data_IF_144234950995
#
_entry.id   IF_144234950995
#
_cell.length_a   1.000
_cell.length_b   1.000
_cell.length_c   1.000
_cell.angle_alpha   90.00
_cell.angle_beta   90.00
_cell.angle_gamma   90.00
#
_symmetry.space_group_name_H-M   'P 1'
#
loop_
_entity.id
_entity.type
_entity.pdbx_description
1 polymer ?
#
# COMPACT_ATOMS: atom_id res chain seq x y z
N UNK A 1 -0.14 -13.14 31.56
CA UNK A 1 0.41 -12.22 31.04
C UNK A 1 0.45 -13.10 29.37
N UNK A 2 -0.34 -14.37 28.67
CA UNK A 2 -0.74 -14.49 27.48
C UNK A 2 -1.80 -13.81 26.90
N UNK A 3 -2.70 -12.91 27.61
CA UNK A 3 -3.75 -12.41 27.09
C UNK A 3 -3.25 -11.05 26.08
N UNK A 4 -2.26 -10.70 26.17
CA UNK A 4 -2.03 -9.05 25.38
C UNK A 4 -1.56 -9.40 24.58
N UNK A 5 -0.65 -10.65 23.88
CA UNK A 5 -0.15 -11.04 23.13
C UNK A 5 -1.10 -11.56 22.02
N UNK A 6 -2.03 -12.28 22.26
CA UNK A 6 -3.10 -12.98 21.34
C UNK A 6 -3.73 -11.52 21.30
N UNK A 7 -4.12 -10.55 21.77
CA UNK A 7 -5.11 -9.59 21.62
C UNK A 7 -4.25 -8.82 20.57
N UNK A 8 -2.61 -8.64 20.66
CA UNK A 8 -1.85 -7.47 19.79
C UNK A 8 -1.96 -8.12 18.44
N UNK A 9 -1.57 -9.55 18.50
CA UNK A 9 -1.58 -10.37 16.89
C UNK A 9 -2.94 -10.50 17.01
N UNK A 10 -4.12 -10.57 17.31
CA UNK A 10 -5.49 -10.33 16.76
C UNK A 10 -5.23 -9.32 16.02
N UNK A 11 -4.99 -8.20 16.70
CA UNK A 11 -5.09 -6.56 16.10
C UNK A 11 -4.61 -6.86 15.05
N UNK A 12 -3.00 -6.92 14.87
CA UNK A 12 -2.19 -7.05 13.62
C UNK A 12 -2.77 -8.24 12.42
N UNK A 13 -3.32 -9.05 13.15
CA UNK A 13 -3.55 -10.05 11.95
C UNK A 13 -4.81 -9.37 11.78
N UNK A 14 -5.79 -8.95 12.29
CA UNK A 14 -7.15 -8.36 11.68
C UNK A 14 -6.63 -7.01 10.87
N UNK A 15 -6.32 -6.31 11.34
CA UNK A 15 -5.59 -5.04 10.60
C UNK A 15 -4.67 -5.18 9.55
N UNK A 16 -4.13 -5.79 9.90
CA UNK A 16 -2.79 -6.68 8.60
C UNK A 16 -3.48 -7.55 7.63
N UNK A 17 -4.21 -8.79 7.57
CA UNK A 17 -4.87 -9.14 6.46
C UNK A 17 -5.62 -8.27 5.96
N UNK A 18 -6.21 -7.65 6.47
CA UNK A 18 -7.41 -6.94 5.67
C UNK A 18 -6.88 -5.64 4.86
N UNK A 19 -5.22 -5.20 5.65
CA UNK A 19 -4.68 -4.48 4.85
C UNK A 19 -4.15 -4.87 3.55
N UNK A 20 -3.85 -5.94 3.44
CA UNK A 20 -3.01 -7.09 2.51
C UNK A 20 -4.09 -7.11 1.29
N UNK A 21 -5.30 -7.41 1.86
CA UNK A 21 -6.54 -7.85 0.11
C UNK A 21 -7.13 -6.53 0.00
N UNK A 22 -6.57 -5.22 1.01
CA UNK A 22 -7.07 -3.83 0.52
C UNK A 22 -5.92 -3.38 -0.21
N UNK A 23 -4.63 -3.50 -0.09
CA UNK A 23 -2.96 -3.36 -1.11
C UNK A 23 -3.60 -4.45 -2.64
N UNK A 24 -4.53 -5.57 -2.72
CA UNK A 24 -4.47 -5.78 -3.50
C UNK A 24 -5.91 -5.35 -4.49
N UNK A 25 -6.94 -4.85 -3.61
CA UNK A 25 -8.20 -4.37 -4.69
C UNK A 25 -7.52 -3.00 -5.21
N UNK A 26 -7.17 -2.64 -4.72
CA UNK A 26 -6.13 -0.89 -4.91
C UNK A 26 -5.05 -1.16 -6.17
N UNK A 27 -4.24 -1.80 -6.03
CA UNK A 27 -3.30 -2.19 -7.22
C UNK A 27 -4.32 -2.61 -7.94
N UNK A 28 -4.79 -3.70 -8.16
CA UNK A 28 -6.08 -3.99 -9.18
C UNK A 28 -7.05 -2.83 -9.72
N UNK A 29 -7.62 -1.47 -8.93
CA UNK A 29 -8.39 -0.63 -9.67
C UNK A 29 -7.21 0.15 -10.10
N UNK A 30 -5.95 0.82 -9.71
CA UNK A 30 -5.26 2.00 -10.15
C UNK A 30 -4.96 1.02 -11.97
N UNK A 31 -4.52 -0.30 -11.74
CA UNK A 31 -3.61 -0.72 -12.76
C UNK A 31 -5.15 -0.80 -14.05
N UNK A 32 -6.31 -0.87 -13.59
CA UNK A 32 -8.01 -0.25 -14.10
C UNK A 32 -7.55 1.08 -15.06
N UNK A 33 -7.47 1.95 -14.28
CA UNK A 33 -7.61 3.30 -14.38
C UNK A 33 -6.22 3.76 -15.49
N UNK A 34 -5.18 3.24 -14.90
CA UNK A 34 -3.91 3.82 -15.29
C UNK A 34 -3.07 2.77 -15.60
N UNK A 35 -2.86 1.83 -16.58
CA UNK A 35 -2.52 0.71 -17.21
C UNK A 35 -1.20 1.07 -17.74
N UNK A 36 -0.69 2.34 -17.51
CA UNK A 36 0.92 3.18 -17.68
C UNK A 36 1.43 3.37 -16.77
N UNK A 37 0.70 3.07 -15.38
CA UNK A 37 1.65 3.21 -14.19
C UNK A 37 2.07 2.45 -13.70
N UNK A 38 3.55 2.69 -13.43
CA UNK A 38 4.46 1.67 -12.68
C UNK A 38 4.37 1.48 -11.49
N UNK A 39 3.29 2.34 -10.66
CA UNK A 39 3.68 2.29 -9.12
C UNK A 39 2.93 1.18 -9.17
N UNK A 40 1.83 0.08 -9.69
CA UNK A 40 1.76 -1.41 -9.73
C UNK A 40 2.65 -1.48 -9.41
N UNK A 41 3.43 -1.67 -10.38
CA UNK A 41 4.76 -2.89 -10.83
C UNK A 41 5.49 -2.48 -9.28
N UNK A 42 5.64 -1.66 -8.69
CA UNK A 42 6.60 -1.00 -7.52
C UNK A 42 5.98 -1.68 -6.80
N UNK A 43 4.88 -1.56 -6.39
CA UNK A 43 3.81 -2.26 -5.05
C UNK A 43 3.82 -3.87 -5.33
N UNK A 44 3.85 -4.51 -6.36
CA UNK A 44 4.12 -5.59 -6.65
C UNK A 44 5.12 -6.34 -6.29
N UNK A 45 6.02 -5.52 -6.79
CA UNK A 45 7.90 -5.57 -6.59
C UNK A 45 7.94 -5.66 -4.78
N UNK A 46 7.12 -4.64 -4.55
CA UNK A 46 7.69 -4.60 -3.01
C UNK A 46 6.92 -5.56 -1.93
N UNK A 47 5.90 -6.47 -2.46
CA UNK A 47 4.84 -7.45 -2.17
C UNK A 47 6.02 -8.62 -1.66
N UNK A 48 6.34 -9.02 -3.61
CA UNK A 48 7.49 -10.34 -3.63
C UNK A 48 8.29 -9.97 -2.42
N UNK A 49 9.37 -9.10 -2.50
CA UNK A 49 10.61 -8.71 -2.19
C UNK A 49 10.21 -8.85 -0.65
N UNK A 50 9.29 -8.56 -0.05
CA UNK A 50 9.04 -8.89 1.35
C UNK A 50 8.70 -9.85 1.68
N UNK A 51 8.13 -10.58 0.86
CA UNK A 51 7.75 -12.36 0.90
C UNK A 51 8.58 -13.10 0.87
N UNK A 52 9.46 -12.79 0.04
CA UNK A 52 11.07 -13.57 -0.30
C UNK A 52 12.08 -13.31 1.03
N UNK A 53 11.64 -12.39 1.60
CA UNK A 53 12.94 -11.63 2.79
C UNK A 53 12.19 -12.40 4.26
N UNK A 54 10.80 -12.82 4.59
CA UNK A 54 10.29 -13.58 5.34
C UNK A 54 10.36 -14.70 5.16
N UNK A 55 10.37 -15.42 3.63
CA UNK A 55 10.70 -17.01 3.55
C UNK A 55 12.15 -17.43 4.13
N UNK A 56 12.81 -16.50 3.51
CA UNK A 56 15.02 -16.34 3.62
C UNK A 56 14.92 -16.23 4.93
N UNK A 57 13.83 -15.52 6.09
CA UNK A 57 14.37 -15.50 7.55
C UNK A 57 13.58 -16.80 8.08
N UNK A 58 12.31 -17.15 7.88
CA UNK A 58 11.78 -18.10 8.14
C UNK A 58 12.73 -19.32 8.32
N UNK A 59 13.66 -19.50 7.06
CA UNK A 59 14.07 -21.19 6.56
C UNK A 59 15.35 -21.03 7.47
N UNK A 60 16.14 -19.86 7.50
CA UNK A 60 17.41 -19.47 8.43
C UNK A 60 17.11 -19.44 9.90
N UNK A 61 15.76 -19.80 10.29
CA UNK A 61 15.42 -19.96 12.33
C UNK A 61 16.23 -20.94 12.88
N UNK A 62 16.84 -21.90 11.88
CA UNK A 62 17.35 -23.19 12.14
C UNK A 62 18.44 -23.28 12.77
N UNK A 63 19.50 -21.92 11.89
CA UNK A 63 20.76 -21.78 12.02
C UNK A 63 21.35 -20.31 12.59
N UNK A 64 22.20 -20.12 13.44
CA UNK A 64 23.09 -19.25 14.07
C UNK A 64 23.03 -18.33 12.61
N UNK A 65 22.38 -16.97 12.69
CA UNK A 65 22.15 -15.76 11.73
C UNK A 65 23.87 -14.96 11.66
N UNK A 66 24.25 -15.88 10.80
CA UNK A 66 25.57 -14.87 10.07
C UNK A 66 25.41 -14.33 10.33
N UNK A 67 26.39 -12.76 9.90
CA UNK A 67 26.47 -11.50 9.68
C UNK A 67 25.80 -10.66 8.55
N UNK A 68 26.29 -11.64 7.24
CA UNK A 68 26.33 -11.58 6.07
C UNK A 68 24.60 -12.01 5.84
N UNK A 69 23.84 -12.65 6.42
CA UNK A 69 22.69 -12.71 6.43
C UNK A 69 21.48 -11.79 7.10
N UNK A 70 22.00 -11.18 8.28
CA UNK A 70 21.53 -10.20 9.01
C UNK A 70 21.30 -8.55 7.63
N UNK A 71 22.94 -8.47 6.96
CA UNK A 71 23.14 -7.70 6.02
C UNK A 71 22.27 -7.58 5.05
N UNK A 72 21.83 -8.56 4.69
CA UNK A 72 21.39 -8.91 2.82
C UNK A 72 19.76 -8.95 3.71
N UNK A 73 19.13 -9.18 4.23
CA UNK A 73 17.70 -9.32 5.19
C UNK A 73 17.59 -7.59 5.26
N UNK A 74 18.73 -6.90 6.08
CA UNK A 74 18.33 -5.48 6.11
C UNK A 74 18.15 -4.55 5.09
N UNK A 75 19.22 -4.98 4.23
CA UNK A 75 18.72 -4.12 2.44
C UNK A 75 17.71 -4.92 1.82
N UNK A 76 17.31 -5.43 1.93
CA UNK A 76 16.02 -6.21 1.47
C UNK A 76 14.88 -5.75 2.26
N UNK A 77 14.64 -5.23 3.04
CA UNK A 77 14.20 -4.86 3.83
C UNK A 77 13.29 -3.26 3.52
N UNK A 78 15.10 -2.63 3.74
CA UNK A 78 14.74 -1.17 3.33
C UNK A 78 14.32 -0.71 1.94
N UNK A 79 14.94 -1.85 0.74
CA UNK A 79 14.59 -2.04 -0.63
C UNK A 79 12.82 -1.65 -0.52
N UNK A 80 12.65 -3.01 0.10
CA UNK A 80 11.12 -2.98 -0.13
C UNK A 80 10.19 -1.51 0.69
N UNK A 81 10.87 -1.19 1.72
CA UNK A 81 10.65 0.25 1.82
C UNK A 81 10.36 1.61 1.45
N UNK A 82 11.24 1.20 0.50
CA UNK A 82 11.06 2.40 -0.35
C UNK A 82 10.66 2.13 -2.14
N UNK A 83 10.42 1.20 -2.20
CA UNK A 83 9.62 0.68 -3.71
C UNK A 83 8.32 0.98 -3.17
N UNK A 84 7.63 0.59 -2.05
CA UNK A 84 6.37 0.68 -1.25
C UNK A 84 6.14 2.15 -1.06
N UNK A 85 7.42 3.06 -0.94
CA UNK A 85 6.72 4.63 -0.65
C UNK A 85 6.66 5.32 -2.25
N UNK A 86 7.78 4.68 -3.16
CA UNK A 86 7.53 5.00 -4.43
C UNK A 86 6.08 4.84 -5.08
N UNK A 87 6.09 3.56 -5.03
CA UNK A 87 5.01 3.02 -5.21
C UNK A 87 2.98 3.56 -5.00
N UNK A 88 3.68 4.24 -3.60
CA UNK A 88 2.17 4.51 -3.17
C UNK A 88 2.41 6.52 -3.38
N UNK A 89 3.50 6.51 -3.87
CA UNK A 89 3.49 8.32 -4.31
C UNK A 89 3.31 8.21 -5.77
N UNK A 90 3.78 7.08 -6.08
CA UNK A 90 2.78 6.76 -8.23
C UNK A 90 1.19 6.64 -7.73
N UNK A 91 0.81 6.03 -7.05
CA UNK A 91 -1.00 6.01 -7.28
C UNK A 91 -1.31 7.36 -6.79
N UNK A 92 -0.82 8.33 -6.04
CA UNK A 92 -1.20 9.12 -5.82
C UNK A 92 -1.10 10.55 -7.07
N UNK A 93 0.01 10.24 -7.79
CA UNK A 93 0.31 11.20 -8.83
C UNK A 93 -0.88 10.55 -9.90
N UNK A 94 -0.74 9.09 -10.27
CA UNK A 94 -1.51 8.88 -10.91
C UNK A 94 -3.41 9.05 -10.90
N UNK A 95 -3.49 9.11 -10.10
CA UNK A 95 -4.92 9.37 -9.30
C UNK A 95 -5.09 10.79 -9.85
N UNK A 96 -4.01 11.46 -9.22
CA UNK A 96 -4.44 12.79 -9.69
C UNK A 96 -4.64 13.22 -10.96
N UNK A 97 -3.70 12.70 -11.63
CA UNK A 97 -3.23 12.90 -12.88
C UNK A 97 -4.81 12.63 -13.91
N UNK A 98 -5.15 11.36 -13.63
CA UNK A 98 -6.29 10.94 -14.21
C UNK A 98 -7.88 11.65 -13.94
N UNK A 99 -8.01 12.36 -12.56
CA UNK A 99 -9.70 12.74 -12.20
C UNK A 99 -8.95 14.04 -12.82
N UNK A 100 -7.83 14.61 -12.86
CA UNK A 100 -8.01 16.24 -13.17
C UNK A 100 -7.92 16.32 -14.53
N UNK A 101 -7.23 15.33 -15.37
CA UNK A 101 -7.23 15.23 -16.98
C UNK A 101 -8.37 14.87 -17.36
N UNK A 102 -9.17 13.89 -17.36
CA UNK A 102 -10.09 13.35 -17.74
C UNK A 102 -11.34 13.64 -17.25
N UNK A 103 -11.58 13.94 -15.96
CA UNK A 103 -12.97 14.44 -15.29
C UNK A 103 -12.88 15.96 -14.78
N UNK A 104 -11.95 16.12 -14.71
CA UNK A 104 -11.70 17.72 -14.50
C UNK A 104 -12.45 17.88 -12.72
N UNK A 105 -12.25 17.35 -12.05
CA UNK A 105 -12.98 17.18 -10.73
C UNK A 105 -11.89 17.83 -9.65
N UNK A 106 -10.57 18.63 -10.06
CA UNK A 106 -9.40 19.03 -8.93
C UNK A 106 -9.40 18.36 -7.88
N UNK A 107 -9.21 17.08 -7.82
CA UNK A 107 -8.19 16.19 -7.06
C UNK A 107 -6.97 16.64 -6.43
N UNK A 108 -6.94 16.39 -4.91
CA UNK A 108 -5.34 17.10 -4.41
C UNK A 108 -5.41 15.78 -3.35
N UNK A 109 -4.59 15.45 -3.56
CA UNK A 109 -4.11 14.40 -2.38
C UNK A 109 -3.44 14.75 -1.47
N UNK A 110 -3.08 15.15 0.35
CA UNK A 110 -2.18 14.99 0.95
C UNK A 110 -1.10 14.10 0.92
N UNK A 111 -0.16 14.48 1.32
CA UNK A 111 1.48 14.06 1.14
C UNK A 111 1.42 13.49 2.67
N UNK A 112 1.34 13.90 3.80
CA UNK A 112 0.80 13.53 4.86
C UNK A 112 0.09 12.44 5.06
N UNK A 113 -0.79 12.52 4.66
CA UNK A 113 -2.08 11.25 4.75
C UNK A 113 -1.90 10.65 4.21
N UNK A 114 -1.13 10.76 2.91
CA UNK A 114 -0.63 9.53 2.23
C UNK A 114 0.52 8.66 2.75
N UNK A 115 1.26 8.69 3.66
CA UNK A 115 2.41 8.08 4.08
C UNK A 115 2.17 8.14 5.39
N UNK A 116 1.19 8.23 6.21
CA UNK A 116 0.64 7.31 7.67
C UNK A 116 -0.35 6.82 7.02
N UNK A 117 -1.43 7.13 6.67
CA UNK A 117 -2.95 6.35 6.25
C UNK A 117 -2.95 6.21 4.49
N UNK A 118 -2.19 5.68 3.59
CA UNK A 118 -2.00 5.00 2.76
C UNK A 118 -3.07 4.48 2.26
N UNK A 119 -3.48 3.38 2.89
CA UNK A 119 -5.13 2.47 2.45
C UNK A 119 -6.30 3.15 2.65
N UNK A 120 -6.39 3.63 3.50
CA UNK A 120 -7.64 4.28 4.34
C UNK A 120 -7.67 5.61 3.29
N UNK A 121 -6.72 5.99 2.85
CA UNK A 121 -6.98 7.55 2.56
C UNK A 121 -7.30 7.67 1.33
N UNK A 122 -6.44 6.61 0.47
CA UNK A 122 -7.14 6.36 -0.87
C UNK A 122 -8.02 5.48 -1.00
N UNK A 123 -8.79 5.10 -0.09
CA UNK A 123 -10.20 4.33 -0.42
C UNK A 123 -11.51 5.17 0.03
N UNK A 124 -10.94 6.28 1.34
CA UNK A 124 -12.04 7.07 1.17
C UNK A 124 -12.49 8.26 0.05
N UNK A 125 -11.36 7.95 -0.69
CA UNK A 125 -11.23 9.54 -1.90
C UNK A 125 -12.15 8.84 -2.69
N UNK A 126 -11.91 7.12 -3.15
CA UNK A 126 -11.78 6.36 -4.56
C UNK A 126 -13.68 6.08 -3.94
N UNK A 127 -13.98 5.96 -2.94
CA UNK A 127 -15.31 6.18 -2.49
C UNK A 127 -16.31 7.30 -2.63
N UNK A 128 -15.67 8.45 -2.33
CA UNK A 128 -16.48 9.82 -2.97
C UNK A 128 -16.55 9.96 -4.39
N UNK A 129 -15.70 9.09 -5.07
CA UNK A 129 -15.58 9.62 -6.46
C UNK A 129 -16.55 8.37 -6.65
N UNK A 130 -16.74 7.33 -6.43
CA UNK A 130 -17.25 6.22 -6.96
C UNK A 130 -19.10 7.22 -6.75
N UNK A 131 -19.26 7.51 -5.41
CA UNK A 131 -20.77 8.21 -4.78
C UNK A 131 -20.89 9.84 -5.67
N UNK A 132 -20.23 9.96 -6.16
CA UNK A 132 -20.34 11.50 -6.71
C UNK A 132 -20.48 10.89 -8.46
N UNK A 133 -19.67 9.59 -8.97
CA UNK A 133 -20.27 8.76 -10.31
C UNK A 133 -21.94 8.44 -10.43
N UNK A 134 -22.65 8.17 -9.27
CA UNK A 134 -23.65 7.77 -8.99
C UNK A 134 -24.64 8.43 -8.53
N UNK A 135 -24.62 9.96 -8.11
CA UNK A 135 -25.00 10.64 -7.26
C UNK A 135 -25.14 11.96 -8.31
N UNK A 136 -24.50 12.64 -9.14
CA UNK A 136 -23.79 13.43 -9.73
C UNK A 136 -23.81 14.71 -9.12
N UNK A 137 -23.37 14.40 -7.67
CA UNK A 137 -23.14 15.67 -6.16
C UNK A 137 -21.94 15.34 -5.95
N UNK A 138 -20.99 16.29 -6.23
CA UNK A 138 -19.71 16.32 -5.06
C UNK A 138 -19.27 16.33 -4.37
N UNK A 139 -19.51 15.72 -3.27
CA UNK A 139 -19.06 15.90 -1.70
C UNK A 139 -18.14 16.67 -1.40
N UNK A 140 -17.72 18.06 -0.90
CA UNK A 140 -16.71 19.04 -0.20
C UNK A 140 -15.74 17.92 0.15
N UNK A 141 -14.39 18.51 -0.09
CA UNK A 141 -13.23 17.80 0.14
C UNK A 141 -12.89 18.47 1.27
N UNK A 142 -13.50 17.22 2.52
CA UNK A 142 -12.33 17.65 3.94
C UNK A 142 -11.43 16.46 3.99
#
# INVERSE_FOLDING_TARGET
MLHGVIVLLLGVVTCGLFSIVWVFVQANFIRKIDAKSNATVMLILYIVLSLVDNVLVLGAESQEPSLGFALLSLAMTLGAIVCFLVGVFAMRSSLEEYYNSTENIRLNLSVVMTIFFNILYFQHHLKRIADWKQTGRLAPQF
#
